data_IF_640875901819
#
_entry.id   IF_640875901819
#
_cell.length_a   1.000
_cell.length_b   1.000
_cell.length_c   1.000
_cell.angle_alpha   90.00
_cell.angle_beta   90.00
_cell.angle_gamma   90.00
#
_symmetry.space_group_name_H-M   'P 1'
#
loop_
_entity.id
_entity.type
_entity.pdbx_description
1 polymer ?
#
# COMPACT_ATOMS: atom_id res chain seq x y z
N UNK A 1 -2.42 -21.90 -17.26
CA UNK A 1 -3.40 -20.63 -17.20
C UNK A 1 -2.50 -19.59 -18.02
N UNK A 2 -3.67 -18.62 -19.03
CA UNK A 2 -3.21 -17.62 -19.79
C UNK A 2 -3.10 -16.06 -19.26
N UNK A 3 -2.48 -14.94 -19.42
CA UNK A 3 -2.58 -13.83 -19.03
C UNK A 3 -3.83 -13.08 -18.81
N UNK A 4 -4.51 -13.58 -19.74
CA UNK A 4 -6.26 -12.94 -18.72
C UNK A 4 -6.63 -13.81 -18.03
N UNK A 5 -7.04 -15.56 -17.95
CA UNK A 5 -7.46 -15.87 -16.82
C UNK A 5 -6.34 -14.98 -15.68
N UNK A 6 -5.12 -15.33 -15.36
CA UNK A 6 -4.24 -14.36 -14.21
C UNK A 6 -5.14 -13.43 -13.92
N UNK A 7 -5.49 -12.58 -14.61
CA UNK A 7 -6.38 -11.12 -14.19
C UNK A 7 -7.18 -11.08 -14.32
N UNK A 8 -8.28 -11.67 -14.37
CA UNK A 8 -9.79 -12.13 -14.08
C UNK A 8 -9.60 -12.99 -12.49
N UNK A 9 -8.51 -13.72 -12.14
CA UNK A 9 -8.67 -14.16 -11.19
C UNK A 9 -8.02 -13.01 -10.10
N UNK A 10 -7.18 -12.16 -10.20
CA UNK A 10 -6.59 -11.19 -9.38
C UNK A 10 -7.81 -9.95 -9.37
N UNK A 11 -8.79 -9.60 -10.49
CA UNK A 11 -9.65 -8.69 -10.34
C UNK A 11 -10.66 -9.55 -9.08
N UNK A 12 -10.77 -10.10 -9.40
CA UNK A 12 -11.99 -11.24 -8.33
C UNK A 12 -11.75 -10.77 -6.97
N UNK A 13 -10.27 -11.16 -6.73
CA UNK A 13 -9.29 -11.18 -5.60
C UNK A 13 -9.77 -9.50 -4.69
N UNK A 14 -9.10 -8.84 -5.40
CA UNK A 14 -9.24 -7.01 -5.47
C UNK A 14 -10.95 -7.01 -5.12
N UNK A 15 -12.07 -7.41 -6.15
CA UNK A 15 -13.31 -7.41 -5.46
C UNK A 15 -13.58 -7.50 -4.15
N UNK A 16 -13.26 -9.15 -3.70
CA UNK A 16 -13.34 -9.53 -2.27
C UNK A 16 -13.10 -8.88 -1.43
N UNK A 17 -12.09 -8.89 -1.49
CA UNK A 17 -10.81 -7.54 -0.55
C UNK A 17 -11.79 -6.49 -0.13
N UNK A 18 -12.17 -5.47 -1.47
CA UNK A 18 -12.37 -4.24 -1.07
C UNK A 18 -14.22 -4.22 -0.50
N UNK A 19 -14.37 -5.40 -0.43
CA UNK A 19 -15.75 -5.22 0.04
C UNK A 19 -15.45 -5.46 1.68
N UNK A 20 -14.36 -5.93 2.10
CA UNK A 20 -13.85 -5.99 3.87
C UNK A 20 -13.10 -5.12 3.99
N UNK A 21 -12.53 -4.08 3.27
CA UNK A 21 -11.42 -3.21 3.26
C UNK A 21 -11.79 -1.56 3.06
N UNK A 22 -12.33 -0.73 3.85
CA UNK A 22 -12.69 0.50 3.63
C UNK A 22 -11.66 1.35 4.55
N UNK A 23 -11.44 2.81 3.75
CA UNK A 23 -10.53 3.55 4.99
C UNK A 23 -11.58 4.67 5.32
N UNK A 24 -11.51 5.11 6.12
CA UNK A 24 -12.17 6.91 6.91
C UNK A 24 -10.85 7.73 7.22
N UNK A 25 -11.28 8.93 7.71
CA UNK A 25 -10.39 10.17 8.10
C UNK A 25 -9.26 9.56 8.98
N UNK A 26 -10.11 8.67 10.59
CA UNK A 26 -9.53 8.02 11.18
C UNK A 26 -8.29 7.12 11.18
N UNK A 27 -8.86 6.38 10.23
CA UNK A 27 -8.13 5.38 9.35
C UNK A 27 -7.92 4.68 8.22
N UNK A 28 -7.40 5.57 7.30
CA UNK A 28 -7.31 5.78 5.91
C UNK A 28 -6.56 4.48 5.25
N UNK A 29 -7.23 4.29 4.06
CA UNK A 29 -6.89 3.11 3.84
C UNK A 29 -5.41 3.25 2.77
N UNK A 30 -4.51 2.17 2.90
CA UNK A 30 -2.86 2.25 3.09
C UNK A 30 -3.37 1.10 1.44
N UNK A 31 -2.87 2.13 0.31
CA UNK A 31 -3.34 1.16 -0.93
C UNK A 31 -1.60 0.60 -1.46
N UNK A 32 -1.48 -0.03 -1.96
CA UNK A 32 -0.37 -0.83 -2.63
C UNK A 32 -0.20 -0.74 -3.88
N UNK A 33 -0.04 0.00 -5.20
CA UNK A 33 0.24 -0.05 -5.99
C UNK A 33 1.69 -0.31 -6.56
N UNK A 34 1.84 -1.32 -7.57
CA UNK A 34 2.91 -2.02 -7.93
C UNK A 34 2.92 -2.33 -9.57
N UNK A 35 4.27 -2.15 -10.42
CA UNK A 35 4.18 -2.51 -11.61
C UNK A 35 5.56 -3.38 -11.52
N UNK A 36 5.99 -3.82 -12.74
CA UNK A 36 7.71 -4.68 -12.74
C UNK A 36 8.48 -4.23 -12.12
N UNK A 37 8.73 -2.63 -12.58
CA UNK A 37 9.92 -1.94 -12.12
C UNK A 37 9.73 -0.99 -10.48
N UNK A 38 8.20 -0.41 -10.61
CA UNK A 38 8.11 0.63 -9.84
C UNK A 38 6.63 -0.06 -8.44
N UNK A 39 6.96 0.83 -7.49
CA UNK A 39 5.83 0.17 -6.37
C UNK A 39 5.47 1.46 -5.78
N UNK A 40 4.43 2.00 -5.55
CA UNK A 40 3.87 3.29 -4.56
C UNK A 40 2.45 2.52 -3.57
N UNK A 41 2.69 3.88 -2.38
CA UNK A 41 1.24 3.78 -2.02
C UNK A 41 0.94 5.08 -1.71
N UNK A 42 -0.71 4.95 -0.98
CA UNK A 42 -1.62 5.75 -1.20
C UNK A 42 -2.28 5.78 0.21
N UNK A 43 -2.34 6.75 1.08
CA UNK A 43 -2.96 6.75 2.06
C UNK A 43 -4.60 7.18 1.63
N UNK A 44 -6.08 6.42 1.62
CA UNK A 44 -7.24 6.79 0.71
C UNK A 44 -7.79 7.15 2.16
N UNK A 45 -8.30 8.81 1.91
CA UNK A 45 -9.82 8.19 2.90
C UNK A 45 -11.62 8.28 2.26
N UNK A 46 -11.58 6.93 2.57
CA UNK A 46 -13.15 6.39 1.06
C UNK A 46 -14.34 7.23 1.70
N UNK A 47 -14.21 7.94 2.97
CA UNK A 47 -15.30 8.76 3.35
C UNK A 47 -15.12 9.96 2.29
N UNK A 48 -14.00 10.55 2.56
CA UNK A 48 -13.97 11.97 2.00
C UNK A 48 -13.61 12.14 0.56
N UNK A 49 -13.35 10.85 -0.20
CA UNK A 49 -12.67 10.46 -1.48
C UNK A 49 -11.41 11.13 -1.94
N UNK A 50 -10.67 11.52 -0.98
CA UNK A 50 -9.27 11.80 -0.93
C UNK A 50 -7.80 10.82 -0.84
N UNK A 51 -6.81 11.53 -1.73
CA UNK A 51 -5.44 11.23 -1.08
C UNK A 51 -5.36 11.75 0.09
N UNK A 52 -4.48 11.04 1.10
CA UNK A 52 -4.18 12.21 2.55
C UNK A 52 -2.72 12.12 2.39
N UNK A 53 -2.07 11.08 1.76
CA UNK A 53 -0.59 11.40 1.74
C UNK A 53 0.11 10.27 0.57
N UNK A 54 0.80 10.22 -0.01
CA UNK A 54 1.59 9.07 -1.01
C UNK A 54 3.10 9.27 -0.88
N UNK A 55 3.44 7.80 -1.34
CA UNK A 55 4.89 7.56 -1.58
C UNK A 55 5.41 6.56 -2.49
N UNK A 56 6.60 6.93 -3.62
CA UNK A 56 6.87 5.90 -4.44
C UNK A 56 8.28 5.75 -4.35
N UNK A 57 8.73 4.86 -5.26
CA UNK A 57 10.15 4.11 -5.25
C UNK A 57 11.00 5.14 -5.74
N UNK A 58 10.59 5.67 -6.39
CA UNK A 58 11.49 7.25 -7.22
C UNK A 58 11.65 8.02 -6.22
N UNK A 59 11.34 8.06 -4.81
CA UNK A 59 11.52 8.85 -3.89
C UNK A 59 12.16 8.49 -2.85
N UNK A 60 13.11 7.55 -2.84
CA UNK A 60 14.00 6.78 -1.85
C UNK A 60 15.06 5.62 -2.59
N UNK A 61 16.12 5.16 -2.09
CA UNK A 61 17.09 4.87 -2.44
C UNK A 61 17.10 3.94 -1.92
N UNK A 62 17.61 2.36 -2.89
CA UNK A 62 17.97 1.29 -2.12
C UNK A 62 18.29 0.33 -3.50
N UNK A 63 19.11 -1.11 -3.26
CA UNK A 63 19.81 -1.52 -3.97
C UNK A 63 19.01 -2.67 -4.70
N UNK A 64 17.82 -2.71 -4.19
CA UNK A 64 16.61 -3.84 -4.86
C UNK A 64 15.31 -3.47 -4.57
N UNK A 65 14.61 -3.82 -5.27
CA UNK A 65 13.31 -3.53 -5.42
C UNK A 65 12.28 -4.18 -3.82
N UNK A 66 12.73 -4.74 -3.04
CA UNK A 66 12.51 -5.47 -1.77
C UNK A 66 12.98 -4.31 -0.76
N UNK A 67 14.15 -3.85 -0.86
CA UNK A 67 14.88 -2.67 -0.57
C UNK A 67 13.73 -1.27 -0.65
N UNK A 68 13.90 -0.86 -1.58
CA UNK A 68 13.10 0.49 -2.45
C UNK A 68 11.45 0.40 -1.20
N UNK A 69 10.98 -1.07 -1.73
CA UNK A 69 10.14 -1.43 -1.24
C UNK A 69 9.55 -0.99 0.19
N UNK A 70 10.65 -1.74 1.30
CA UNK A 70 10.57 -1.13 2.95
C UNK A 70 10.82 0.43 2.96
N UNK A 71 11.85 0.89 2.07
CA UNK A 71 12.02 2.34 2.00
C UNK A 71 10.50 3.42 1.85
N UNK A 72 10.00 2.81 1.12
CA UNK A 72 8.29 3.22 0.80
C UNK A 72 7.35 3.58 1.76
N UNK A 73 7.79 2.22 2.59
CA UNK A 73 6.79 2.32 3.87
C UNK A 73 7.17 2.94 4.34
N UNK A 74 8.44 3.07 5.00
CA UNK A 74 8.73 4.29 5.65
C UNK A 74 8.79 5.32 5.19
N UNK A 75 9.02 5.76 4.18
CA UNK A 75 8.39 7.28 4.04
C UNK A 75 6.58 7.59 3.86
N UNK A 76 6.53 6.41 3.58
CA UNK A 76 4.79 6.93 4.03
C UNK A 76 4.13 6.88 5.41
N UNK A 77 5.02 5.96 6.52
CA UNK A 77 4.88 6.35 7.55
C UNK A 77 5.15 7.48 8.15
N UNK A 78 6.14 8.16 7.60
CA UNK A 78 6.40 9.33 8.29
C UNK A 78 5.45 10.56 7.41
N UNK A 79 5.11 10.54 6.19
CA UNK A 79 3.84 11.10 5.80
C UNK A 79 2.77 11.04 6.44
N UNK A 80 2.21 9.84 7.21
CA UNK A 80 0.69 9.72 7.45
C UNK A 80 1.21 10.40 9.05
N UNK A 81 1.92 10.50 9.90
CA UNK A 81 2.58 10.92 10.78
C UNK A 81 2.53 12.56 10.97
N UNK A 82 3.03 12.67 9.97
CA UNK A 82 2.69 14.41 9.78
C UNK A 82 1.55 14.70 9.49
N UNK A 83 0.48 14.15 8.77
CA UNK A 83 -0.94 14.34 8.55
C UNK A 83 -2.05 13.98 9.28
N UNK A 84 -1.12 13.61 10.70
CA UNK A 84 -1.99 13.52 11.85
C UNK A 84 -2.46 11.60 12.10
N UNK A 85 -2.06 10.91 11.28
CA UNK A 85 -2.71 9.70 10.91
C UNK A 85 -2.05 8.08 11.67
N UNK A 86 -1.88 7.56 13.02
CA UNK A 86 -1.52 6.64 13.42
C UNK A 86 -1.42 5.39 13.02
N UNK A 87 -2.87 4.73 12.34
CA UNK A 87 -3.46 3.63 12.06
C UNK A 87 -4.08 3.40 10.84
N UNK A 88 -4.16 2.28 9.77
CA UNK A 88 -4.19 2.53 8.77
C UNK A 88 -5.03 0.80 8.66
N UNK A 89 -5.97 0.62 7.56
CA UNK A 89 -6.19 -0.75 6.90
C UNK A 89 -5.61 -1.00 5.34
N UNK A 90 -4.51 -1.71 6.01
CA UNK A 90 -4.10 -2.12 4.66
C UNK A 90 -4.83 -3.29 3.34
N UNK A 91 -4.65 -2.56 2.03
CA UNK A 91 -5.26 -2.97 1.24
C UNK A 91 -3.96 -2.94 -0.04
N UNK A 92 -3.64 -4.49 -0.28
CA UNK A 92 -2.71 -4.92 -1.34
C UNK A 92 -3.28 -4.91 -2.56
N UNK A 93 -4.44 -4.60 -2.73
CA UNK A 93 -5.30 -4.90 -4.48
C UNK A 93 -5.37 -6.12 -4.97
N UNK A 94 -5.85 -6.49 -4.07
CA UNK A 94 -5.97 -9.05 -4.39
C UNK A 94 -4.46 -8.94 -4.58
N UNK A 95 -3.33 -8.82 -4.33
CA UNK A 95 -1.92 -9.09 -4.53
C UNK A 95 -1.93 -10.30 -3.23
N UNK A 96 -0.52 -10.87 -3.15
CA UNK A 96 -0.46 -11.59 -2.37
C UNK A 96 0.53 -10.39 -1.45
N UNK A 97 0.30 -11.38 0.27
CA UNK A 97 0.90 -10.46 0.69
C UNK A 97 2.43 -11.31 1.45
N UNK A 98 3.24 -11.08 0.04
CA UNK A 98 4.41 -11.07 -0.39
C UNK A 98 5.17 -10.42 -1.09
N UNK A 99 6.99 -10.74 -0.93
CA UNK A 99 8.17 -10.03 -1.71
C UNK A 99 7.46 -8.63 -1.44
N UNK A 100 7.58 -7.76 -2.01
CA UNK A 100 7.45 -6.03 -1.64
C UNK A 100 6.59 -5.80 -1.37
N UNK A 101 5.60 -6.16 -1.17
CA UNK A 101 4.30 -6.05 -0.73
C UNK A 101 4.21 -6.19 0.57
N UNK A 102 4.85 -7.12 1.08
CA UNK A 102 5.20 -7.60 2.21
C UNK A 102 6.18 -6.80 2.75
N UNK A 103 7.26 -6.52 2.31
CA UNK A 103 8.13 -5.30 2.42
C UNK A 103 7.99 -3.91 2.82
N UNK A 104 6.90 -3.57 1.99
CA UNK A 104 6.44 -1.94 2.20
C UNK A 104 5.48 -2.03 3.69
N UNK A 105 4.53 -2.97 3.59
CA UNK A 105 3.95 -2.88 4.88
C UNK A 105 4.89 -3.28 5.98
N UNK A 106 5.65 -4.21 5.70
CA UNK A 106 7.31 -3.86 7.53
C UNK A 106 7.50 -2.67 7.65
N UNK A 107 7.84 -1.81 6.64
CA UNK A 107 8.78 -0.55 6.58
C UNK A 107 7.70 0.48 7.21
N UNK A 108 6.22 0.33 6.50
CA UNK A 108 5.21 1.09 7.79
C UNK A 108 5.38 0.55 8.99
N UNK A 109 4.73 -0.13 9.06
CA UNK A 109 4.98 -0.85 10.91
C UNK A 109 6.05 -0.30 11.60
N UNK A 110 7.30 -0.53 10.49
CA UNK A 110 8.59 0.25 11.77
C UNK A 110 8.94 1.63 11.72
N UNK A 111 8.38 2.44 10.71
CA UNK A 111 8.09 3.88 10.81
C UNK A 111 6.97 4.08 12.06
N UNK A 112 6.33 3.40 12.61
CA UNK A 112 5.23 3.62 13.59
C UNK A 112 3.56 3.27 13.24
N UNK A 113 2.99 3.06 12.29
CA UNK A 113 1.78 3.21 11.81
C UNK A 113 1.50 1.50 12.35
N UNK A 114 0.02 1.60 12.60
CA UNK A 114 -0.43 0.45 12.97
C UNK A 114 -1.66 0.18 11.75
N UNK A 115 -0.78 -1.48 10.97
CA UNK A 115 -1.65 -1.92 10.24
C UNK A 115 -2.37 -3.61 10.66
#
# INVERSE_FOLDING_TARGET
MDAKTKRDARLRRHTRVRKKVSGNTQRPRLAVFRSNRHIYAQLIDDVNAGTVAQASDTEVKGKGPTERAKAVGELIATRAKDAGIDAVVFDRGGRLYHGRVAALAEGAREGGLKI
#
